data_IF_736937119159
#
_entry.id   IF_736937119159
#
_cell.length_a   1.000
_cell.length_b   1.000
_cell.length_c   1.000
_cell.angle_alpha   90.00
_cell.angle_beta   90.00
_cell.angle_gamma   90.00
#
_symmetry.space_group_name_H-M   'P 1'
#
loop_
_entity.id
_entity.type
_entity.pdbx_description
1 polymer ?
#
# COMPACT_ATOMS: atom_id res chain seq x y z
N UNK A 1 -12.34 22.16 5.00
CA UNK A 1 -13.94 21.74 3.94
C UNK A 1 -13.76 20.87 3.35
N UNK A 2 -12.65 20.56 2.32
CA UNK A 2 -13.18 19.95 0.92
C UNK A 2 -12.50 18.67 1.18
N UNK A 3 -10.95 18.56 1.97
CA UNK A 3 -10.61 17.49 2.18
C UNK A 3 -11.12 16.83 3.69
N UNK A 4 -12.28 17.55 4.51
CA UNK A 4 -12.76 16.75 5.46
C UNK A 4 -14.63 15.95 5.08
N UNK A 5 -14.67 16.75 3.79
CA UNK A 5 -15.91 16.25 2.61
C UNK A 5 -15.42 14.77 1.85
N UNK A 6 -13.75 14.62 1.51
CA UNK A 6 -13.67 13.55 0.68
C UNK A 6 -13.48 12.21 1.92
N UNK A 7 -12.35 12.33 2.81
CA UNK A 7 -11.99 11.60 3.49
C UNK A 7 -13.24 11.28 5.08
N UNK A 8 -13.82 12.06 5.16
CA UNK A 8 -14.35 12.17 6.34
C UNK A 8 -13.35 12.49 7.39
N UNK A 9 -12.53 12.84 7.48
CA UNK A 9 -11.51 13.38 8.61
C UNK A 9 -11.35 14.58 8.42
N UNK A 10 -10.82 15.52 9.67
CA UNK A 10 -10.50 16.58 9.94
C UNK A 10 -8.88 16.59 9.65
N UNK A 11 -8.73 17.28 9.25
CA UNK A 11 -6.73 17.27 9.33
C UNK A 11 -6.57 18.24 10.16
N UNK A 12 -7.14 18.90 11.05
CA UNK A 12 -7.08 19.33 12.13
C UNK A 12 -6.47 18.88 13.17
N UNK A 13 -7.20 17.54 13.19
CA UNK A 13 -6.99 16.20 14.26
C UNK A 13 -5.01 16.15 14.05
N UNK A 14 -4.27 16.03 13.12
CA UNK A 14 -2.90 15.85 12.86
C UNK A 14 -2.17 17.35 13.67
N UNK A 15 -2.97 17.89 13.73
CA UNK A 15 -1.67 19.00 14.08
C UNK A 15 -1.01 19.32 15.69
N UNK A 16 -0.17 19.29 15.70
CA UNK A 16 0.77 19.52 17.19
C UNK A 16 -0.53 20.25 18.25
N UNK A 17 -0.11 19.26 19.53
CA UNK A 17 -1.73 19.86 20.54
C UNK A 17 -1.30 21.31 20.74
N UNK A 18 -0.02 22.07 20.53
CA UNK A 18 0.25 23.13 20.84
C UNK A 18 0.49 24.43 19.60
N UNK A 19 -0.99 24.15 18.78
CA UNK A 19 -1.14 24.54 17.24
C UNK A 19 -2.18 24.98 17.58
N UNK A 20 -2.88 26.46 17.21
CA UNK A 20 -4.05 27.46 17.89
C UNK A 20 -5.39 26.11 17.07
N UNK A 21 -5.12 25.37 15.84
CA UNK A 21 -6.24 25.04 15.38
C UNK A 21 -6.27 23.47 15.23
N UNK A 22 -5.80 23.40 16.06
CA UNK A 22 -5.28 21.46 16.36
C UNK A 22 -7.21 21.17 17.64
N UNK A 23 -7.78 20.32 16.33
CA UNK A 23 -8.93 19.39 16.74
C UNK A 23 -8.37 18.09 17.82
N UNK A 24 -8.59 18.68 19.27
CA UNK A 24 -8.22 16.90 19.98
C UNK A 24 -9.47 15.98 19.92
N UNK A 25 -9.25 14.54 19.61
CA UNK A 25 -9.86 13.75 19.52
C UNK A 25 -9.55 12.59 20.20
N UNK A 26 -10.69 12.33 20.87
CA UNK A 26 -10.75 11.72 22.04
C UNK A 26 -10.53 10.39 21.65
N UNK A 27 -9.10 10.00 22.53
CA UNK A 27 -8.08 8.79 22.67
C UNK A 27 -7.46 8.78 21.48
N UNK A 28 -7.38 9.49 20.46
CA UNK A 28 -5.92 9.82 19.31
C UNK A 28 -5.02 10.19 19.77
N UNK A 29 -3.93 9.38 20.30
CA UNK A 29 -2.80 9.68 20.27
C UNK A 29 -1.41 9.03 19.57
N UNK A 30 -1.02 9.97 19.07
CA UNK A 30 0.07 9.84 18.07
C UNK A 30 1.34 9.80 18.78
N UNK A 31 2.32 8.81 18.25
CA UNK A 31 3.49 8.97 19.07
C UNK A 31 4.51 9.76 18.28
N UNK A 32 5.50 10.17 19.03
CA UNK A 32 6.37 11.02 17.85
C UNK A 32 6.96 10.35 16.75
N UNK A 33 7.14 10.93 15.89
CA UNK A 33 7.55 10.56 14.43
C UNK A 33 9.06 9.47 14.61
N UNK A 34 9.91 10.41 15.25
CA UNK A 34 10.91 9.65 15.39
C UNK A 34 11.24 8.04 16.02
N UNK A 35 10.56 8.12 17.34
CA UNK A 35 10.10 7.00 18.23
C UNK A 35 9.42 5.95 17.41
N UNK A 36 8.87 6.07 16.01
CA UNK A 36 7.58 5.65 15.33
C UNK A 36 9.02 4.43 14.51
N UNK A 37 9.97 5.88 13.73
CA UNK A 37 10.97 5.83 13.05
C UNK A 37 12.26 4.58 13.65
N UNK A 38 12.55 4.74 14.86
CA UNK A 38 13.19 3.86 15.65
C UNK A 38 12.70 2.18 15.73
N UNK A 39 11.11 2.09 15.98
CA UNK A 39 10.33 1.03 16.17
C UNK A 39 10.81 0.25 15.16
N UNK A 40 10.19 0.85 13.80
CA UNK A 40 10.22 0.25 12.64
C UNK A 40 11.18 -0.36 12.32
N UNK A 41 12.51 0.68 11.80
CA UNK A 41 13.67 0.21 11.78
C UNK A 41 14.39 -0.98 12.58
N UNK A 42 14.02 -1.33 14.18
CA UNK A 42 14.10 -2.24 14.63
C UNK A 42 13.60 -3.27 14.13
N UNK A 43 12.38 -3.08 14.28
CA UNK A 43 11.24 -4.34 13.73
C UNK A 43 11.95 -4.93 12.02
N UNK A 44 12.14 -4.14 11.74
CA UNK A 44 12.66 -4.48 10.01
C UNK A 44 14.26 -5.17 9.92
N UNK A 45 15.03 -4.65 10.83
CA UNK A 45 16.57 -5.86 11.29
C UNK A 45 16.01 -6.68 11.73
N UNK A 46 15.16 -6.91 12.01
CA UNK A 46 14.45 -8.54 12.56
C UNK A 46 14.53 -9.72 11.42
N UNK A 47 14.04 -9.01 10.32
CA UNK A 47 13.83 -9.66 9.11
C UNK A 47 14.53 -9.58 7.51
N UNK A 48 14.74 -8.68 7.43
CA UNK A 48 16.13 -7.48 6.45
C UNK A 48 17.27 -6.99 7.30
N UNK A 49 18.61 -8.02 6.71
CA UNK A 49 19.62 -7.08 6.85
C UNK A 49 20.18 -6.39 5.81
N UNK A 50 19.72 -4.70 5.92
CA UNK A 50 19.90 -3.50 5.42
C UNK A 50 21.09 -3.44 4.37
N UNK A 51 22.00 -3.84 4.93
CA UNK A 51 23.54 -4.18 4.27
C UNK A 51 23.84 -4.92 3.03
N UNK A 52 22.88 -5.72 2.93
CA UNK A 52 22.73 -6.98 2.20
C UNK A 52 21.46 -6.39 0.92
N UNK A 53 22.50 -6.45 -0.56
CA UNK A 53 21.93 -5.87 -1.54
C UNK A 53 20.42 -6.85 -2.05
N UNK A 54 20.94 -8.17 -1.27
CA UNK A 54 19.66 -9.04 -1.79
C UNK A 54 18.56 -9.78 -1.26
N UNK A 55 18.76 -9.23 -0.13
CA UNK A 55 17.81 -8.97 1.05
C UNK A 55 16.76 -7.97 1.84
N UNK A 56 15.86 -7.92 0.59
CA UNK A 56 14.74 -6.67 1.01
C UNK A 56 13.49 -6.86 1.17
N UNK A 57 12.76 -5.86 1.69
CA UNK A 57 11.00 -6.35 1.73
C UNK A 57 10.83 -6.02 0.17
N UNK A 58 10.00 -6.45 -0.22
CA UNK A 58 8.83 -6.15 -1.38
C UNK A 58 7.47 -5.39 -0.55
N UNK A 59 7.46 -4.12 -1.07
CA UNK A 59 6.16 -3.23 -0.34
C UNK A 59 5.37 -3.51 -1.32
N UNK A 60 4.03 -4.04 -1.13
CA UNK A 60 2.84 -4.04 -1.79
C UNK A 60 2.04 -3.29 -1.04
N UNK A 61 0.66 -3.04 -1.56
CA UNK A 61 -0.10 -2.05 -1.12
C UNK A 61 -0.98 -1.72 -2.54
N UNK A 62 -2.49 -0.48 -2.63
CA UNK A 62 -3.11 -0.37 -3.25
C UNK A 62 -3.03 1.07 -3.62
N UNK A 63 -2.69 1.72 -5.00
CA UNK A 63 -2.28 2.61 -5.47
C UNK A 63 -0.97 2.91 -4.36
N UNK A 64 -0.20 2.03 -4.01
CA UNK A 64 1.35 2.13 -3.85
C UNK A 64 2.26 3.29 -4.28
N UNK A 65 2.05 2.84 -5.32
CA UNK A 65 2.98 3.89 -6.64
C UNK A 65 2.96 5.43 -6.20
N UNK A 66 1.48 5.56 -6.44
CA UNK A 66 1.67 7.17 -6.31
C UNK A 66 1.56 7.79 -4.77
N UNK A 67 1.38 6.87 -3.79
CA UNK A 67 1.15 7.36 -2.30
C UNK A 67 1.93 6.55 -1.39
N UNK A 68 1.64 5.76 -0.94
CA UNK A 68 2.36 4.66 0.17
C UNK A 68 3.82 4.79 0.10
N UNK A 69 4.44 4.11 -1.04
CA UNK A 69 6.16 4.72 -0.89
C UNK A 69 6.85 5.56 -1.36
N UNK A 70 6.35 6.66 -1.62
CA UNK A 70 6.86 8.16 -1.89
C UNK A 70 6.83 8.67 -0.35
N UNK A 71 5.78 8.26 0.79
CA UNK A 71 5.02 8.99 1.85
C UNK A 71 6.06 8.03 2.79
N UNK A 72 6.30 7.35 2.75
CA UNK A 72 7.19 6.03 4.06
C UNK A 72 8.71 6.70 3.41
N UNK A 73 8.87 6.76 1.82
CA UNK A 73 10.62 7.41 1.72
C UNK A 73 10.43 8.95 2.17
N UNK A 74 9.49 10.08 2.14
CA UNK A 74 9.75 10.91 2.39
C UNK A 74 9.84 10.81 4.61
N UNK A 75 8.83 9.96 4.95
CA UNK A 75 9.05 9.71 6.34
C UNK A 75 10.61 9.51 7.00
N UNK A 76 11.42 8.45 6.20
CA UNK A 76 12.47 8.49 6.27
C UNK A 76 13.33 9.16 6.44
N UNK A 77 12.96 10.34 5.35
CA UNK A 77 14.08 11.14 4.99
C UNK A 77 14.25 12.59 5.86
N UNK A 78 12.90 12.36 6.63
CA UNK A 78 12.64 13.70 7.90
C UNK A 78 12.91 13.29 9.11
N UNK A 79 13.42 11.90 9.58
CA UNK A 79 14.25 11.30 10.34
C UNK A 79 15.57 11.42 10.17
N UNK A 80 16.10 11.58 9.33
CA UNK A 80 17.31 12.02 8.98
C UNK A 80 18.39 10.46 8.34
N UNK A 81 17.37 9.94 7.46
CA UNK A 81 17.73 8.89 7.04
C UNK A 81 17.09 8.49 5.49
N UNK A 82 18.41 8.94 4.74
CA UNK A 82 18.40 8.63 3.09
C UNK A 82 18.60 7.12 2.44
N UNK A 83 18.57 6.11 3.42
CA UNK A 83 18.74 4.78 2.89
C UNK A 83 17.57 3.95 3.22
N UNK A 84 16.44 4.95 2.99
CA UNK A 84 14.99 3.93 2.77
C UNK A 84 15.21 2.76 1.77
N UNK A 85 15.83 3.09 0.66
CA UNK A 85 16.09 1.56 -0.32
C UNK A 85 17.02 0.48 -0.14
N UNK A 86 17.65 0.97 1.64
CA UNK A 86 18.51 -0.27 2.13
C UNK A 86 17.58 -1.05 2.67
N UNK A 87 16.01 -1.08 2.78
CA UNK A 87 15.13 -1.96 2.99
C UNK A 87 14.14 -2.54 1.97
N UNK A 88 14.01 -2.28 1.27
CA UNK A 88 13.11 -2.37 0.21
C UNK A 88 13.48 -2.25 -1.44
N UNK A 89 13.19 -3.07 -1.87
CA UNK A 89 13.09 -3.08 -3.37
C UNK A 89 12.75 -2.15 -4.37
N UNK A 90 12.76 -1.55 -5.55
CA UNK A 90 11.58 -0.72 -6.25
C UNK A 90 11.87 -1.45 -7.59
N UNK A 91 11.12 -1.56 -7.92
CA UNK A 91 9.92 -0.48 -7.78
C UNK A 91 8.54 -1.45 -6.43
N UNK A 92 7.93 -0.83 -5.83
CA UNK A 92 6.30 -1.65 -5.09
C UNK A 92 5.44 -2.27 -6.02
N UNK A 93 4.71 -3.51 -5.49
CA UNK A 93 4.11 -4.15 -6.43
C UNK A 93 3.06 -3.67 -6.27
N UNK A 94 2.06 -2.49 -6.70
CA UNK A 94 0.75 -1.71 -7.08
C UNK A 94 -0.01 -2.39 -7.03
N UNK A 95 -0.75 -3.22 -6.22
CA UNK A 95 -2.61 -3.84 -6.40
C UNK A 95 -3.48 -3.66 -7.48
N UNK A 96 -3.57 -1.98 -7.43
CA UNK A 96 -4.58 -1.67 -7.91
C UNK A 96 -3.97 -1.34 -9.72
N UNK A 97 -2.65 -1.54 -10.23
CA UNK A 97 -2.25 -1.74 -11.69
C UNK A 97 -2.37 -3.22 -12.05
N UNK A 98 -1.65 -3.84 -11.01
CA UNK A 98 -2.09 -5.58 -11.31
C UNK A 98 -3.76 -5.74 -11.46
N UNK A 99 -4.64 -5.15 -10.93
CA UNK A 99 -5.64 -5.81 -10.87
C UNK A 99 -6.67 -4.95 -12.39
N UNK A 100 -6.00 -3.94 -12.54
CA UNK A 100 -6.45 -2.83 -14.07
C UNK A 100 -5.91 -3.44 -14.94
N UNK A 101 -4.88 -4.42 -15.16
CA UNK A 101 -4.45 -5.38 -15.91
C UNK A 101 -5.81 -6.45 -16.39
N UNK A 102 -5.37 -7.08 -14.95
CA UNK A 102 -6.47 -8.11 -15.07
C UNK A 102 -8.33 -7.75 -15.41
N UNK A 103 -8.54 -6.49 -15.08
CA UNK A 103 -10.27 -6.42 -15.54
C UNK A 103 -10.04 -5.56 -16.78
N UNK A 104 -9.17 -5.31 -17.77
CA UNK A 104 -8.94 -4.79 -18.82
C UNK A 104 -10.40 -4.47 -19.68
N UNK A 105 -10.86 -5.58 -19.57
CA UNK A 105 -12.07 -5.31 -20.31
C UNK A 105 -13.81 -5.41 -19.86
N UNK A 106 -13.56 -5.59 -18.09
CA UNK A 106 -14.79 -5.04 -17.54
C UNK A 106 -14.42 -3.47 -16.99
N UNK A 107 -13.48 -2.99 -17.36
CA UNK A 107 -12.96 -1.33 -16.88
C UNK A 107 -13.85 -0.21 -17.11
N UNK A 108 -14.49 -0.62 -18.05
CA UNK A 108 -15.81 0.52 -18.30
C UNK A 108 -17.10 0.16 -17.83
N UNK A 109 -17.54 -0.66 -17.02
CA UNK A 109 -18.57 -0.86 -16.69
C UNK A 109 -18.15 -1.26 -14.80
N UNK A 110 -17.27 -0.48 -14.39
CA UNK A 110 -16.73 -0.31 -13.32
C UNK A 110 -16.98 0.98 -12.60
N UNK A 111 -17.69 2.13 -12.05
CA UNK A 111 -17.88 3.01 -11.35
C UNK A 111 -16.77 3.83 -11.25
N UNK A 112 -15.82 3.01 -10.45
CA UNK A 112 -14.24 3.73 -10.19
C UNK A 112 -13.45 2.25 -9.86
N UNK A 113 -12.15 2.79 -9.77
CA UNK A 113 -11.10 1.46 -9.51
C UNK A 113 -10.63 1.84 -7.70
N UNK A 114 -11.54 2.26 -6.79
CA UNK A 114 -10.88 2.25 -5.36
C UNK A 114 -10.89 1.34 -4.66
N UNK A 115 -10.33 1.05 -3.81
CA UNK A 115 -10.33 -0.40 -3.18
C UNK A 115 -11.05 -1.22 -2.91
N UNK A 116 -12.81 -0.76 -2.35
CA UNK A 116 -13.33 -1.14 -1.76
C UNK A 116 -14.47 -1.67 -2.90
N UNK A 117 -14.32 -0.74 -4.08
CA UNK A 117 -15.04 -1.04 -5.65
C UNK A 117 -14.52 -2.43 -6.19
N UNK A 118 -13.01 -2.43 -6.18
CA UNK A 118 -11.90 -3.72 -6.59
C UNK A 118 -12.45 -4.72 -6.01
N UNK A 119 -12.39 -4.43 -4.99
CA UNK A 119 -12.70 -5.83 -3.39
C UNK A 119 -14.36 -6.62 -3.93
N UNK A 120 -15.06 -5.53 -4.21
CA UNK A 120 -16.67 -6.01 -4.32
C UNK A 120 -16.53 -6.60 -5.72
N UNK A 121 -16.17 -6.13 -6.60
CA UNK A 121 -15.82 -6.82 -7.81
C UNK A 121 -15.41 -8.15 -8.04
N UNK A 122 -14.44 -8.44 -6.95
CA UNK A 122 -13.82 -9.76 -6.89
C UNK A 122 -14.64 -10.74 -5.99
N UNK A 123 -15.78 -10.44 -5.48
CA UNK A 123 -16.64 -11.30 -4.87
C UNK A 123 -15.86 -11.23 -3.35
N UNK A 124 -15.52 -10.18 -2.94
CA UNK A 124 -14.88 -9.73 -1.84
C UNK A 124 -16.04 -9.14 -0.82
N UNK A 125 -16.46 -9.51 0.41
CA UNK A 125 -17.42 -9.38 1.82
C UNK A 125 -17.07 -7.45 2.25
N UNK A 126 -17.38 -6.25 1.79
CA UNK A 126 -16.91 -5.10 2.26
C UNK A 126 -17.39 -4.41 3.21
N UNK A 127 -17.22 -4.54 4.23
CA UNK A 127 -18.05 -3.48 5.51
C UNK A 127 -17.57 -1.69 5.08
N UNK A 128 -18.23 -1.12 4.76
CA UNK A 128 -18.15 0.26 4.67
C UNK A 128 -17.98 0.82 5.87
N UNK A 129 -18.30 0.50 6.74
CA UNK A 129 -18.25 1.37 8.02
C UNK A 129 -17.08 1.02 8.97
N UNK A 130 -16.01 0.14 8.26
CA UNK A 130 -14.74 -0.35 8.26
C UNK A 130 -13.67 0.62 7.07
N UNK A 131 -14.35 1.16 6.52
CA UNK A 131 -13.34 1.46 5.25
C UNK A 131 -12.36 2.63 6.07
N UNK A 132 -11.49 3.21 5.56
CA UNK A 132 -10.65 4.35 6.62
C UNK A 132 -9.76 3.58 7.43
N UNK A 133 -10.04 2.90 8.34
CA UNK A 133 -9.46 1.69 8.79
C UNK A 133 -7.90 0.78 8.18
N UNK A 134 -6.48 1.84 8.61
CA UNK A 134 -5.58 0.94 7.85
C UNK A 134 -5.28 -0.35 8.03
N UNK A 135 -5.86 -0.94 9.05
CA UNK A 135 -5.89 -2.29 9.27
C UNK A 135 -6.69 -2.87 8.26
N UNK A 136 -7.83 -2.50 8.16
CA UNK A 136 -8.54 -3.68 7.44
C UNK A 136 -8.53 -3.02 5.76
N UNK A 137 -8.22 -1.81 5.57
CA UNK A 137 -7.74 -1.93 4.04
C UNK A 137 -6.47 -2.29 3.58
N UNK A 138 -5.40 -2.89 4.82
CA UNK A 138 -4.02 -3.41 4.36
C UNK A 138 -5.20 -5.12 4.34
N UNK A 139 -5.62 -5.23 5.05
CA UNK A 139 -6.50 -6.75 5.02
C UNK A 139 -7.19 -7.20 3.56
N UNK A 140 -8.12 -6.25 3.41
CA UNK A 140 -8.88 -5.97 1.83
C UNK A 140 -7.23 -6.16 0.52
N UNK A 141 -6.45 -5.35 0.79
CA UNK A 141 -5.33 -5.25 0.10
C UNK A 141 -4.81 -6.56 -0.26
N UNK A 142 -4.65 -7.31 0.52
CA UNK A 142 -3.82 -8.56 0.94
C UNK A 142 -4.66 -9.61 0.12
N UNK A 143 -5.89 -9.67 0.26
CA UNK A 143 -6.71 -10.40 -0.07
C UNK A 143 -6.86 -10.41 -2.00
N UNK A 144 -6.96 -8.99 -2.31
CA UNK A 144 -6.97 -8.70 -3.25
C UNK A 144 -5.51 -8.97 -4.34
N UNK A 145 -4.40 -8.88 -3.51
CA UNK A 145 -3.24 -9.67 -3.77
C UNK A 145 -3.28 -11.22 -4.57
N UNK A 146 -3.97 -11.49 -2.89
CA UNK A 146 -3.37 -13.35 -2.73
C UNK A 146 -4.25 -14.16 -3.74
N UNK A 147 -5.64 -12.85 -4.54
CA UNK A 147 -6.63 -13.75 -5.69
C UNK A 147 -6.21 -13.13 -6.90
N UNK A 148 -5.19 -11.91 -6.88
CA UNK A 148 -4.77 -11.47 -8.34
C UNK A 148 -3.82 -13.04 -8.40
N UNK A 149 -2.93 -13.47 -7.86
CA UNK A 149 -1.91 -14.53 -7.83
C UNK A 149 -2.43 -15.47 -8.33
N UNK A 150 -3.44 -15.70 -7.75
CA UNK A 150 -4.19 -17.05 -7.93
C UNK A 150 -4.68 -17.28 -9.66
N UNK A 151 -5.00 -15.63 -10.03
CA UNK A 151 -5.54 -15.47 -11.44
C UNK A 151 -4.35 -15.65 -12.50
N UNK A 152 -3.55 -15.00 -12.24
CA UNK A 152 -2.36 -14.98 -13.53
C UNK A 152 -1.48 -16.60 -13.13
N UNK A 153 -1.60 -17.30 -12.03
CA UNK A 153 -1.07 -18.32 -11.93
C UNK A 153 -1.88 -19.78 -12.76
N UNK A 154 -2.99 -19.13 -12.94
CA UNK A 154 -3.91 -20.14 -13.94
C UNK A 154 -3.87 -19.77 -14.85
N UNK A 155 -3.09 -18.47 -15.45
CA UNK A 155 -3.41 -18.14 -16.76
C UNK A 155 -1.87 -18.74 -17.54
N UNK A 156 -1.36 -18.58 -16.34
CA UNK A 156 0.46 -19.35 -16.87
C UNK A 156 0.12 -21.14 -17.30
N UNK A 157 -0.80 -21.70 -16.40
CA UNK A 157 -0.96 -23.17 -16.81
C UNK A 157 -1.63 -23.03 -18.31
N UNK A 158 -2.38 -22.31 -18.60
CA UNK A 158 -2.93 -22.25 -19.86
C UNK A 158 -2.24 -21.52 -21.45
N UNK A 159 -1.11 -21.06 -21.30
CA UNK A 159 -0.52 -20.36 -22.37
C UNK A 159 0.44 -21.24 -22.45
N UNK A 160 1.40 -21.72 -23.33
CA UNK A 160 2.43 -22.51 -23.48
C UNK A 160 3.87 -21.45 -22.74
N UNK A 161 4.68 -21.66 -22.66
CA UNK A 161 5.80 -21.43 -21.98
C UNK A 161 6.87 -20.73 -22.79
N UNK A 162 6.47 -20.28 -24.24
CA UNK A 162 7.28 -19.55 -25.36
C UNK A 162 5.70 -18.52 -25.58
N UNK A 163 5.06 -17.89 -24.89
CA UNK A 163 3.93 -16.71 -25.23
C UNK A 163 4.37 -16.04 -23.81
N UNK A 164 4.68 -15.80 -22.65
CA UNK A 164 5.25 -14.85 -22.47
C UNK A 164 6.77 -14.71 -22.21
N UNK A 165 7.43 -13.48 -22.97
CA UNK A 165 8.88 -13.07 -22.85
C UNK A 165 10.08 -14.52 -22.52
N UNK A 166 10.57 -15.49 -23.75
CA UNK A 166 11.96 -15.20 -23.88
C UNK A 166 12.39 -13.80 -24.14
N UNK A 167 12.85 -13.23 -22.31
CA UNK A 167 13.60 -11.64 -22.80
C UNK A 167 15.04 -12.22 -22.55
N UNK A 168 15.69 -13.31 -22.06
CA UNK A 168 16.81 -13.81 -22.14
C UNK A 168 17.38 -14.98 -22.42
N UNK A 169 16.88 -15.88 -23.37
CA UNK A 169 18.12 -16.86 -23.87
C UNK A 169 19.06 -16.55 -24.42
N UNK A 170 20.30 -16.23 -23.75
CA UNK A 170 21.64 -16.29 -24.14
C UNK A 170 22.41 -17.16 -23.23
#
# INVERSE_FOLDING_TARGET
>A
DEAIKVTGIDRRQFLPPTHPDCLKVDRQEFLDPQDVYARLSVMFGQYVDKFNRSDKFQLIGYNAHSFDMPFLRRFWEKNGDRFFGSWFWFPCLDVMLVWAQILQEERSRMANFKLATVARHCDLEVDDGCLHDSGYDIELTRQLWIKARKVIERGQDQAPLWMQGKLFDV
#
